data_IF_624315116898
#
_entry.id   IF_624315116898
#
_cell.length_a   1.000
_cell.length_b   1.000
_cell.length_c   1.000
_cell.angle_alpha   90.00
_cell.angle_beta   90.00
_cell.angle_gamma   90.00
#
_symmetry.space_group_name_H-M   'P 1'
#
loop_
_entity.id
_entity.type
_entity.pdbx_description
1 polymer ?
#
# COMPACT_ATOMS: atom_id res chain seq x y z
N UNK A 1 -40.98 21.91 37.90
CA UNK A 1 -40.26 21.18 37.18
C UNK A 1 -39.14 20.72 36.81
N UNK A 2 -38.38 19.75 36.89
CA UNK A 2 -36.77 19.02 36.88
C UNK A 2 -36.55 18.84 35.42
N UNK A 3 -35.58 19.87 34.76
CA UNK A 3 -35.47 19.20 33.47
C UNK A 3 -34.20 18.11 33.39
N UNK A 4 -34.61 16.94 32.84
CA UNK A 4 -33.84 16.17 32.15
C UNK A 4 -32.85 16.14 30.53
N UNK A 5 -31.69 16.72 31.88
CA UNK A 5 -30.80 16.93 30.65
C UNK A 5 -30.30 15.89 30.41
N UNK A 6 -30.48 15.01 28.91
CA UNK A 6 -30.17 14.08 28.40
C UNK A 6 -28.34 14.27 27.80
N UNK A 7 -27.65 13.06 29.14
CA UNK A 7 -26.30 13.42 28.98
C UNK A 7 -26.05 12.99 27.42
N UNK A 8 -25.35 13.43 26.60
CA UNK A 8 -24.66 13.24 25.00
C UNK A 8 -23.61 12.57 24.88
N UNK A 9 -23.27 12.14 26.48
CA UNK A 9 -21.59 11.10 26.26
C UNK A 9 -22.28 9.68 26.24
N UNK A 10 -22.52 9.20 25.17
CA UNK A 10 -22.80 8.11 24.68
C UNK A 10 -21.20 7.95 23.74
N UNK A 11 -20.45 7.60 24.55
CA UNK A 11 -19.42 6.53 23.89
C UNK A 11 -18.62 7.14 22.76
N UNK A 12 -17.30 7.87 22.53
CA UNK A 12 -16.00 7.74 22.00
C UNK A 12 -15.44 6.78 22.59
N UNK A 13 -15.56 5.11 22.51
CA UNK A 13 -14.71 4.42 22.90
C UNK A 13 -13.41 4.62 22.23
N UNK A 14 -12.58 4.79 23.00
CA UNK A 14 -11.09 4.85 22.95
C UNK A 14 -11.07 3.39 22.10
N UNK A 15 -10.63 3.78 20.50
CA UNK A 15 -10.68 2.30 19.55
C UNK A 15 -9.08 2.36 19.37
N UNK A 16 -8.50 1.96 20.46
CA UNK A 16 -7.11 1.31 20.45
C UNK A 16 -6.87 0.29 18.98
N UNK A 17 -6.66 1.40 17.97
CA UNK A 17 -6.61 0.42 17.01
C UNK A 17 -4.73 -0.08 16.93
N UNK A 18 -4.45 -1.00 16.40
CA UNK A 18 -3.39 -2.05 17.06
C UNK A 18 -2.43 -1.14 16.12
N UNK A 19 -1.46 -1.02 16.55
CA UNK A 19 -0.23 -0.33 15.90
C UNK A 19 0.08 -1.69 15.01
N UNK A 20 0.09 -1.45 13.96
CA UNK A 20 0.51 -2.08 12.83
C UNK A 20 1.96 -1.57 12.47
N UNK A 21 2.92 -2.40 12.41
CA UNK A 21 4.26 -2.22 11.80
C UNK A 21 4.09 -2.68 10.23
N UNK A 22 4.12 -1.57 9.68
CA UNK A 22 4.29 -1.21 8.01
C UNK A 22 5.73 -1.69 7.57
N UNK A 23 6.05 -2.30 6.98
CA UNK A 23 6.90 -2.37 5.82
C UNK A 23 6.85 -1.33 4.43
N UNK A 24 7.76 -0.71 4.31
CA UNK A 24 7.64 -0.08 2.60
C UNK A 24 9.03 -0.69 1.94
N UNK A 25 9.32 -0.68 1.22
CA UNK A 25 10.52 -0.65 0.17
C UNK A 25 10.69 0.34 -1.13
N UNK A 26 11.48 0.96 -1.54
CA UNK A 26 11.31 1.43 -2.66
C UNK A 26 12.32 0.40 -3.99
N UNK A 27 11.82 0.90 -5.18
CA UNK A 27 12.41 0.18 -6.01
C UNK A 27 12.62 1.44 -7.38
N UNK A 28 13.56 1.31 -7.95
CA UNK A 28 13.31 1.87 -9.30
C UNK A 28 12.97 1.20 -10.16
N UNK A 29 11.82 1.43 -11.55
CA UNK A 29 11.39 0.65 -12.39
C UNK A 29 11.17 1.40 -13.75
N UNK A 30 10.55 0.90 -14.77
CA UNK A 30 10.58 1.74 -16.26
C UNK A 30 9.05 1.97 -15.72
N UNK A 31 8.71 2.90 -16.43
CA UNK A 31 6.98 3.42 -17.21
C UNK A 31 6.42 2.04 -17.66
N UNK A 32 7.23 1.20 -18.52
CA UNK A 32 6.29 -0.11 -18.81
C UNK A 32 6.61 -1.40 -17.55
N UNK A 33 6.92 -0.99 -16.98
CA UNK A 33 7.24 -1.82 -15.77
C UNK A 33 5.70 -1.95 -15.04
N UNK A 34 5.60 -0.39 -14.44
CA UNK A 34 4.65 0.40 -13.88
C UNK A 34 3.33 0.06 -14.55
N UNK A 35 3.11 -0.33 -15.84
CA UNK A 35 2.31 -0.15 -16.17
C UNK A 35 1.52 -1.59 -16.60
N UNK A 36 2.45 -2.69 -16.78
CA UNK A 36 2.46 -3.92 -16.43
C UNK A 36 2.53 -4.65 -15.17
N UNK A 37 2.80 -3.79 -14.14
CA UNK A 37 2.39 -4.06 -12.98
C UNK A 37 0.97 -3.58 -12.38
N UNK A 38 0.60 -2.78 -12.96
CA UNK A 38 -1.06 -1.92 -12.92
C UNK A 38 -2.10 -2.91 -13.86
N UNK A 39 -1.46 -3.28 -14.49
CA UNK A 39 -2.70 -4.78 -15.20
C UNK A 39 -2.99 -5.85 -13.98
N UNK A 40 -2.21 -6.14 -13.48
CA UNK A 40 -2.42 -6.90 -12.59
C UNK A 40 -2.53 -6.83 -11.06
N UNK A 41 -2.37 -5.67 -10.47
CA UNK A 41 -2.76 -5.39 -9.07
C UNK A 41 -2.81 -3.81 -9.40
N UNK A 42 -3.37 -3.43 -7.91
CA UNK A 42 -3.76 -2.35 -8.08
C UNK A 42 -2.52 -1.63 -7.54
N UNK A 43 -2.15 -0.41 -8.39
CA UNK A 43 -1.54 0.68 -8.17
C UNK A 43 -2.08 2.47 -7.86
N UNK A 44 -1.60 2.69 -6.97
CA UNK A 44 -2.16 4.02 -6.44
C UNK A 44 -0.94 5.00 -6.84
N UNK A 45 -1.46 6.18 -7.57
CA UNK A 45 -0.51 7.47 -8.31
C UNK A 45 -0.44 8.33 -7.13
N UNK A 46 0.87 8.75 -6.64
CA UNK A 46 1.45 9.92 -5.68
C UNK A 46 0.86 11.18 -6.52
N UNK A 47 -0.43 12.12 -5.97
CA UNK A 47 -0.27 13.10 -6.96
C UNK A 47 0.50 14.43 -6.75
N UNK A 48 1.52 14.35 -5.73
CA UNK A 48 2.33 14.95 -5.49
C UNK A 48 3.82 15.07 -6.31
N UNK A 49 4.19 13.68 -6.67
CA UNK A 49 4.73 12.86 -7.61
C UNK A 49 4.53 12.01 -8.26
N UNK A 50 4.23 12.56 -9.52
CA UNK A 50 3.87 11.63 -10.49
C UNK A 50 4.64 10.50 -11.38
N UNK A 51 6.04 10.52 -10.95
CA UNK A 51 7.23 9.39 -10.77
C UNK A 51 7.12 8.47 -10.08
N UNK A 52 5.71 8.49 -8.82
CA UNK A 52 5.40 7.46 -7.53
C UNK A 52 4.71 6.90 -7.68
N UNK A 53 4.79 5.56 -8.04
CA UNK A 53 3.52 4.39 -7.27
C UNK A 53 3.44 3.97 -6.09
N UNK A 54 2.55 3.34 -5.90
CA UNK A 54 2.16 2.86 -4.92
C UNK A 54 1.51 1.15 -4.91
N UNK A 55 2.39 -0.08 -4.72
CA UNK A 55 2.07 -1.10 -5.38
C UNK A 55 1.54 -2.08 -3.69
N UNK A 56 0.29 -2.65 -3.36
CA UNK A 56 0.30 -2.94 -2.03
C UNK A 56 0.58 -4.67 -1.97
N UNK A 57 1.57 -4.80 -1.66
CA UNK A 57 2.26 -6.71 -1.77
C UNK A 57 1.81 -7.27 -0.23
N UNK A 58 1.11 -6.93 -0.02
CA UNK A 58 0.61 -7.23 2.04
C UNK A 58 0.49 -8.68 1.46
N UNK A 59 -0.23 -9.00 0.71
CA UNK A 59 -1.08 -10.16 0.81
C UNK A 59 -0.92 -10.90 -0.93
N UNK A 60 0.34 -10.81 -1.25
CA UNK A 60 0.92 -11.64 -2.29
C UNK A 60 1.22 -12.54 -2.18
N UNK A 61 0.40 -13.49 -3.02
CA UNK A 61 0.83 -15.13 -2.66
C UNK A 61 2.68 -15.22 -3.44
N UNK A 62 2.94 -16.70 -3.12
CA UNK A 62 4.34 -16.60 -4.08
C UNK A 62 4.21 -16.59 -5.45
N UNK A 63 3.14 -17.12 -5.88
CA UNK A 63 2.65 -16.80 -7.68
C UNK A 63 2.61 -15.56 -7.61
N UNK A 64 2.36 -14.22 -7.18
CA UNK A 64 2.41 -12.94 -7.45
C UNK A 64 3.76 -12.59 -7.65
N UNK A 65 4.59 -12.64 -6.27
CA UNK A 65 6.17 -12.61 -6.17
C UNK A 65 6.90 -13.20 -7.28
N UNK A 66 6.15 -14.15 -7.98
CA UNK A 66 7.73 -14.92 -8.95
C UNK A 66 6.97 -14.08 -10.74
N UNK A 67 5.56 -13.52 -10.77
CA UNK A 67 5.48 -12.65 -11.78
C UNK A 67 5.86 -11.03 -11.82
N UNK A 68 5.95 -10.54 -10.27
CA UNK A 68 6.27 -9.71 -10.30
C UNK A 68 7.72 -9.77 -10.27
N UNK A 69 8.96 -10.63 -9.79
CA UNK A 69 10.23 -11.02 -10.53
C UNK A 69 10.26 -10.60 -12.10
N UNK A 70 9.39 -10.96 -12.87
CA UNK A 70 9.49 -11.55 -14.26
C UNK A 70 9.61 -10.08 -14.75
N UNK A 71 8.61 -8.89 -14.24
CA UNK A 71 8.21 -8.27 -14.50
C UNK A 71 9.51 -7.13 -14.60
N UNK A 72 9.37 -7.24 -12.89
CA UNK A 72 10.80 -6.13 -12.60
C UNK A 72 12.26 -6.83 -13.21
N UNK A 73 12.67 -7.66 -14.16
CA UNK A 73 13.82 -8.51 -14.08
C UNK A 73 14.59 -8.74 -13.00
N UNK A 74 14.21 -8.82 -11.49
CA UNK A 74 14.92 -9.05 -10.72
C UNK A 74 14.21 -10.20 -9.99
N UNK A 75 14.79 -10.85 -8.64
CA UNK A 75 14.36 -11.46 -7.61
C UNK A 75 13.35 -10.42 -6.50
N UNK A 76 12.70 -10.81 -6.36
CA UNK A 76 11.06 -9.98 -5.68
C UNK A 76 10.49 -10.41 -4.34
N UNK A 77 11.59 -11.65 -3.61
CA UNK A 77 10.73 -12.67 -2.47
C UNK A 77 10.64 -11.39 -1.39
N UNK A 78 11.65 -10.68 -1.23
CA UNK A 78 12.24 -9.54 -0.10
C UNK A 78 10.93 -8.62 -0.32
N UNK A 79 10.22 -8.46 -1.22
CA UNK A 79 8.95 -7.32 -1.23
C UNK A 79 7.19 -7.97 -0.79
N UNK A 80 7.26 -9.65 -1.14
CA UNK A 80 6.20 -10.08 -0.09
C UNK A 80 6.42 -9.49 1.60
N UNK A 81 4.57 -9.03 1.42
CA UNK A 81 4.02 -8.24 2.92
C UNK A 81 4.95 -7.29 2.71
N UNK A 82 4.86 -6.30 1.76
CA UNK A 82 5.40 -4.90 2.58
C UNK A 82 4.42 -4.03 1.32
N UNK A 83 4.24 -2.65 0.98
CA UNK A 83 4.31 -1.78 0.08
C UNK A 83 5.38 -1.34 -0.53
N UNK A 84 5.17 -1.31 -1.74
CA UNK A 84 6.61 -0.78 -2.72
C UNK A 84 6.08 0.25 -3.06
N UNK A 85 7.03 1.50 -3.06
CA UNK A 85 7.07 2.65 -3.50
C UNK A 85 7.75 2.86 -4.98
N UNK A 86 7.36 2.28 -6.13
CA UNK A 86 7.80 2.32 -7.73
C UNK A 86 7.87 3.32 -8.03
N UNK A 87 9.43 3.49 -8.58
CA UNK A 87 9.69 5.09 -8.78
C UNK A 87 10.29 4.66 -10.10
N UNK A 88 9.39 5.74 -11.10
CA UNK A 88 10.07 5.94 -12.57
C UNK A 88 11.23 7.05 -13.08
N UNK A 89 11.72 7.45 -14.00
CA UNK A 89 12.36 8.05 -13.96
C UNK A 89 12.12 8.99 -14.59
N UNK A 90 12.31 10.88 -14.21
CA UNK A 90 12.22 11.83 -14.83
C UNK A 90 12.36 12.05 -16.11
#
# INVERSE_FOLDING_TARGET
>A
MKEKIIDKNECIRETEFPLVDVRMVGIDCTCEQVEKIALSWPVFSNSAAEHEHILDAMAFTDNDVKRLSWILGQDAKELKGAYILLVTPI
#
